data_IF_878730103076
#
_entry.id   IF_878730103076
#
_cell.length_a   1.000
_cell.length_b   1.000
_cell.length_c   1.000
_cell.angle_alpha   90.00
_cell.angle_beta   90.00
_cell.angle_gamma   90.00
#
_symmetry.space_group_name_H-M   'P 1'
#
loop_
_entity.id
_entity.type
_entity.pdbx_description
1 polymer ?
#
# COMPACT_ATOMS: atom_id res chain seq x y z
N UNK A 1 -0.18 14.02 -0.54
CA UNK A 1 -0.46 13.90 0.59
C UNK A 1 0.14 13.94 1.75
N UNK A 2 -0.48 13.59 3.09
CA UNK A 2 0.80 13.66 3.91
C UNK A 2 0.89 12.59 5.28
N UNK A 3 2.01 11.63 5.37
CA UNK A 3 1.86 10.18 6.27
C UNK A 3 1.48 10.89 7.34
N UNK A 4 1.63 9.67 8.37
CA UNK A 4 1.14 9.81 9.80
C UNK A 4 2.21 10.33 10.59
N UNK A 5 3.46 10.88 10.02
CA UNK A 5 4.29 11.81 10.69
C UNK A 5 3.99 13.37 10.26
N UNK A 6 3.48 13.51 8.97
CA UNK A 6 3.63 14.81 8.61
C UNK A 6 3.92 15.00 7.49
N UNK A 7 4.81 14.34 6.86
CA UNK A 7 5.80 14.25 5.86
C UNK A 7 5.03 14.15 4.57
N UNK A 8 5.55 15.41 3.63
CA UNK A 8 4.57 15.16 2.44
C UNK A 8 4.80 13.90 1.25
N UNK A 9 3.75 13.11 0.97
CA UNK A 9 4.02 12.11 0.28
C UNK A 9 3.57 12.63 -1.88
N UNK A 10 4.37 12.61 -2.47
CA UNK A 10 4.04 12.77 -3.57
C UNK A 10 3.73 11.29 -4.58
N UNK A 11 2.91 11.55 -5.57
CA UNK A 11 3.17 10.11 -6.47
C UNK A 11 4.74 9.87 -7.10
N UNK A 12 5.12 8.29 -7.07
CA UNK A 12 6.44 8.30 -7.82
C UNK A 12 7.38 8.30 -6.33
N UNK A 13 6.98 8.69 -5.35
CA UNK A 13 7.58 8.26 -3.56
C UNK A 13 7.51 6.83 -3.29
N UNK A 14 8.30 6.50 -2.34
CA UNK A 14 8.46 4.86 -1.87
C UNK A 14 7.84 5.29 0.06
N UNK A 15 7.44 4.41 0.06
CA UNK A 15 6.48 4.39 1.38
C UNK A 15 6.06 3.14 1.81
N UNK A 16 6.40 2.79 3.33
CA UNK A 16 6.10 1.56 4.04
C UNK A 16 4.90 1.31 4.34
N UNK A 17 4.34 0.57 3.84
CA UNK A 17 3.25 -0.10 4.68
C UNK A 17 3.03 -0.60 6.31
N UNK A 18 2.11 0.05 7.09
CA UNK A 18 2.49 -0.07 8.25
C UNK A 18 1.38 -1.20 9.43
N UNK A 19 -0.15 -0.95 8.45
CA UNK A 19 -1.16 -1.82 8.72
C UNK A 19 -2.06 -2.03 7.42
N UNK A 20 -2.91 -2.92 7.64
CA UNK A 20 -4.32 -2.92 6.34
C UNK A 20 -4.91 -2.09 6.90
N UNK A 21 -6.01 -1.48 5.67
CA UNK A 21 -6.66 -0.73 5.85
C UNK A 21 -7.60 -1.22 5.90
N UNK A 22 -9.40 -1.00 7.09
CA UNK A 22 -10.04 -1.55 7.78
C UNK A 22 -11.16 -1.75 6.60
N UNK A 23 -11.02 -2.39 5.90
CA UNK A 23 -11.67 -3.68 4.93
C UNK A 23 -11.95 -4.67 4.69
N UNK A 24 -13.51 -5.06 4.57
CA UNK A 24 -13.29 -6.47 4.76
C UNK A 24 -12.61 -7.40 3.56
N UNK A 25 -11.54 -7.97 4.22
CA UNK A 25 -10.72 -8.87 3.06
C UNK A 25 -11.75 -10.62 3.14
N UNK A 26 -11.77 -11.82 2.22
CA UNK A 26 -11.82 -12.85 2.52
C UNK A 26 -10.12 -13.81 2.98
N UNK A 27 -10.42 -14.91 3.33
CA UNK A 27 -9.68 -15.44 3.81
C UNK A 27 -8.46 -16.09 3.31
N UNK A 28 -8.33 -15.74 1.90
CA UNK A 28 -7.29 -15.83 0.72
C UNK A 28 -6.50 -14.68 0.46
N UNK A 29 -7.80 -13.85 0.42
CA UNK A 29 -7.03 -12.19 -0.03
C UNK A 29 -5.91 -11.75 1.68
N UNK A 30 -6.58 -11.95 2.67
CA UNK A 30 -6.19 -11.34 3.98
C UNK A 30 -4.71 -12.29 4.30
N UNK A 31 -4.56 -13.61 3.53
CA UNK A 31 -3.61 -14.46 3.77
C UNK A 31 -2.32 -13.40 2.67
N UNK A 32 -2.72 -13.08 1.53
CA UNK A 32 -1.73 -12.75 0.57
C UNK A 32 -1.78 -11.23 0.84
N UNK A 33 -2.68 -10.29 1.37
CA UNK A 33 -2.05 -8.57 2.08
C UNK A 33 -1.45 -8.79 3.26
N UNK A 34 -1.79 -9.57 3.92
CA UNK A 34 -0.93 -9.48 5.35
C UNK A 34 0.91 -9.47 5.09
N UNK A 35 0.84 -10.37 3.87
CA UNK A 35 2.53 -9.90 3.82
C UNK A 35 2.99 -8.71 3.43
N UNK A 36 2.45 -8.19 2.96
CA UNK A 36 2.11 -6.56 2.41
C UNK A 36 3.16 -6.01 3.49
N UNK A 37 2.39 -5.91 4.94
CA UNK A 37 2.70 -5.30 5.79
C UNK A 37 4.37 -5.07 6.51
N UNK A 38 4.89 -4.41 6.34
CA UNK A 38 6.13 -3.82 6.53
C UNK A 38 6.82 -3.34 5.15
N UNK A 39 6.47 -3.92 3.96
CA UNK A 39 7.15 -3.26 2.61
C UNK A 39 6.74 -2.33 2.35
N UNK A 40 7.98 -2.15 0.97
CA UNK A 40 7.93 -0.59 0.88
C UNK A 40 7.28 -0.62 -0.82
N UNK A 41 6.58 0.16 -1.11
CA UNK A 41 5.69 0.55 -2.47
C UNK A 41 6.22 2.10 -3.09
N UNK A 42 6.02 2.24 -4.11
CA UNK A 42 6.04 3.47 -4.72
C UNK A 42 4.45 3.44 -4.70
N UNK A 43 4.40 4.97 -4.46
CA UNK A 43 2.57 5.42 -4.87
C UNK A 43 2.42 5.55 -6.31
N UNK A 44 1.24 4.53 -6.53
CA UNK A 44 1.04 4.97 -8.14
C UNK A 44 -0.13 6.28 -7.90
N UNK A 45 -0.73 6.36 -7.24
CA UNK A 45 -2.11 7.55 -7.34
C UNK A 45 -2.13 8.05 -5.73
N UNK A 46 -2.46 9.00 -5.65
CA UNK A 46 -3.26 10.00 -4.59
C UNK A 46 -4.41 10.28 -4.92
N UNK A 47 -5.43 9.99 -4.27
CA UNK A 47 -6.64 10.38 -4.20
C UNK A 47 -7.57 10.47 -2.99
N UNK A 48 -8.79 11.38 -2.78
CA UNK A 48 -9.33 11.59 -1.81
C UNK A 48 -8.39 11.27 -0.16
N UNK A 49 -6.97 11.94 -0.02
CA UNK A 49 -6.16 11.88 0.76
C UNK A 49 -5.73 10.04 1.12
N UNK A 50 -6.10 9.40 0.39
CA UNK A 50 -5.31 8.04 0.30
C UNK A 50 -4.19 7.87 -0.86
N UNK A 51 -3.18 6.84 0.00
CA UNK A 51 -2.78 6.42 -1.37
C UNK A 51 -2.85 5.41 -2.00
N UNK A 52 -2.52 4.86 -3.45
CA UNK A 52 -2.38 3.64 -4.01
C UNK A 52 -1.08 3.25 -4.09
N UNK A 53 -1.10 1.74 -3.81
CA UNK A 53 -0.27 0.91 -4.36
C UNK A 53 -0.73 -0.19 -4.18
N UNK A 54 0.14 -1.24 -5.48
CA UNK A 54 0.31 -2.27 -5.96
C UNK A 54 1.19 -3.34 -5.47
N UNK A 55 0.38 -4.59 -5.25
CA UNK A 55 1.84 -5.62 -5.72
C UNK A 55 0.76 -6.90 -6.15
N UNK A 56 1.92 -7.09 -7.17
CA UNK A 56 1.76 -8.17 -8.12
C UNK A 56 2.18 -9.66 -6.95
N UNK A 57 1.35 -10.51 -7.66
CA UNK A 57 1.16 -11.86 -6.85
C UNK A 57 1.60 -12.61 -7.71
N UNK A 58 1.70 -14.14 -7.68
CA UNK A 58 1.90 -15.36 -8.69
C UNK A 58 2.85 -15.04 -9.60
N UNK A 59 2.63 -16.22 -10.88
CA UNK A 59 3.52 -15.92 -11.94
C UNK A 59 3.14 -16.72 -13.29
N UNK A 60 3.57 -16.23 -14.44
CA UNK A 60 2.89 -16.53 -15.52
C UNK A 60 1.53 -16.63 -15.48
N UNK A 61 0.43 -16.97 -16.34
CA UNK A 61 -0.60 -17.11 -16.13
C UNK A 61 -1.19 -16.98 -15.14
N UNK A 62 -1.18 -17.14 -13.96
CA UNK A 62 -2.03 -17.19 -12.71
C UNK A 62 -1.39 -15.39 -11.85
N UNK A 63 -1.07 -15.08 -12.64
CA UNK A 63 -0.48 -13.66 -12.18
C UNK A 63 -1.47 -12.39 -11.51
N UNK A 64 -2.22 -12.29 -10.45
CA UNK A 64 -2.69 -11.57 -10.28
C UNK A 64 -2.32 -9.94 -9.72
N UNK A 65 -3.09 -8.63 -9.07
CA UNK A 65 -2.55 -7.72 -8.25
C UNK A 65 -3.52 -7.13 -7.33
N UNK A 66 -2.83 -7.34 -6.08
CA UNK A 66 -3.79 -6.13 -4.89
C UNK A 66 -3.40 -4.75 -5.30
N UNK A 67 -4.45 -4.07 -4.61
CA UNK A 67 -4.26 -2.76 -4.76
C UNK A 67 -4.75 -2.28 -3.43
N UNK A 68 -4.27 -1.43 -2.54
CA UNK A 68 -4.60 -1.26 -1.90
C UNK A 68 -4.13 0.36 -1.67
N UNK A 69 -6.12 0.91 -1.10
CA UNK A 69 -5.73 2.50 -1.13
C UNK A 69 -5.92 3.26 0.80
N UNK A 70 -4.67 3.36 1.05
CA UNK A 70 -4.07 4.05 2.32
C UNK A 70 -4.17 5.11 2.73
N UNK A 71 -4.78 5.40 3.93
CA UNK A 71 -4.54 6.69 4.85
C UNK A 71 -3.55 6.98 5.74
N UNK A 72 -3.63 8.28 5.87
CA UNK A 72 -1.59 8.51 6.52
C UNK A 72 -1.55 7.80 7.29
N UNK A 73 -2.31 6.79 8.28
CA UNK A 73 -1.39 6.34 9.37
C UNK A 73 -1.03 5.00 9.26
N UNK A 74 -1.63 4.02 7.85
CA UNK A 74 -1.24 3.09 7.59
C UNK A 74 -0.22 3.19 6.51
N UNK A 75 0.81 4.56 6.65
CA UNK A 75 2.08 4.25 6.01
C UNK A 75 3.06 5.13 6.82
N UNK A 76 4.00 5.17 6.13
CA UNK A 76 5.09 6.03 6.60
C UNK A 76 6.52 6.29 5.43
N UNK A 77 6.68 7.29 4.67
CA UNK A 77 7.05 8.10 3.91
C UNK A 77 9.11 7.50 3.72
N UNK A 78 9.56 6.92 2.88
CA UNK A 78 10.99 6.48 2.85
C UNK A 78 11.41 7.48 2.76
N UNK A 79 12.58 8.16 2.84
CA UNK A 79 13.24 8.55 2.41
C UNK A 79 15.02 8.29 1.99
N UNK A 80 14.56 8.02 0.44
CA UNK A 80 15.82 7.42 -0.40
C UNK A 80 16.98 8.68 -0.83
#
# INVERSE_FOLDING_TARGET
MRDKNGDEVIVGNVVRLLQLPDVGYDKHELKDVSTMVGECFTVESIEYECVEINKWFGSGDDKFCHTLFLWPEEIEFVSI
#
